data_IF_677120683605
#
_entry.id   IF_677120683605
#
_cell.length_a   1.000
_cell.length_b   1.000
_cell.length_c   1.000
_cell.angle_alpha   90.00
_cell.angle_beta   90.00
_cell.angle_gamma   90.00
#
_symmetry.space_group_name_H-M   'P 1'
#
loop_
_entity.id
_entity.type
_entity.pdbx_description
1 polymer ?
#
# COMPACT_ATOMS: atom_id res chain seq x y z
N UNK A 1 8.60 6.81 -4.57
CA UNK A 1 7.92 7.50 -3.51
C UNK A 1 6.62 6.98 -2.71
N UNK A 2 5.44 7.35 -4.47
CA UNK A 2 3.74 7.33 -3.92
C UNK A 2 3.29 5.84 -3.47
N UNK A 3 4.08 4.86 -4.65
CA UNK A 3 3.88 3.50 -4.28
C UNK A 3 3.83 2.85 -2.86
N UNK A 4 4.79 2.91 -2.31
CA UNK A 4 5.17 2.93 -1.47
C UNK A 4 4.70 3.10 -0.11
N UNK A 5 4.33 4.50 -0.04
CA UNK A 5 3.50 5.22 0.66
C UNK A 5 2.05 5.01 0.77
N UNK A 6 1.38 4.47 -0.26
CA UNK A 6 -0.21 3.78 -0.33
C UNK A 6 -0.09 2.64 0.05
N UNK A 7 1.03 1.26 -0.21
CA UNK A 7 0.97 0.10 0.38
C UNK A 7 1.45 0.20 1.98
N UNK A 8 2.17 0.86 2.55
CA UNK A 8 2.11 1.15 3.95
C UNK A 8 1.37 1.67 4.73
N UNK A 9 -0.02 2.44 4.17
CA UNK A 9 -1.39 2.81 4.52
C UNK A 9 -2.33 1.41 4.47
N UNK A 10 -2.31 1.13 3.37
CA UNK A 10 -3.34 -0.09 3.05
C UNK A 10 -3.01 -1.46 4.07
N UNK A 11 -1.54 -1.41 4.69
CA UNK A 11 -0.86 -2.25 5.69
C UNK A 11 -1.31 -1.93 6.30
N UNK A 12 -2.27 -0.77 7.19
CA UNK A 12 -2.43 0.23 8.08
C UNK A 12 -3.84 -0.19 8.40
N UNK A 13 -4.72 -0.65 7.37
CA UNK A 13 -5.92 -0.82 7.21
C UNK A 13 -7.13 0.38 6.82
N UNK A 14 -6.06 1.24 5.87
CA UNK A 14 -6.63 2.76 5.78
C UNK A 14 -7.54 2.45 4.17
N UNK A 15 -8.66 2.56 4.06
CA UNK A 15 -9.38 2.43 2.65
C UNK A 15 -8.57 3.22 1.79
N UNK A 16 -9.22 3.38 0.41
CA UNK A 16 -8.63 4.18 -0.97
C UNK A 16 -8.88 5.77 0.02
N UNK A 17 -10.11 5.85 -0.24
CA UNK A 17 -10.89 7.17 0.29
C UNK A 17 -9.62 7.70 1.77
N UNK A 18 -9.29 7.15 2.84
CA UNK A 18 -8.73 7.87 4.16
C UNK A 18 -6.84 7.82 3.30
N UNK A 19 -6.45 6.73 2.65
CA UNK A 19 -5.12 7.42 1.99
C UNK A 19 -5.56 8.28 0.80
N UNK A 20 -6.39 9.01 0.14
CA UNK A 20 -6.68 9.95 -0.48
C UNK A 20 -6.41 11.14 0.14
N UNK A 21 -7.13 11.14 1.37
CA UNK A 21 -7.10 12.14 2.27
C UNK A 21 -5.42 12.00 3.25
N UNK A 22 -4.98 11.56 3.21
CA UNK A 22 -3.87 11.36 3.79
C UNK A 22 -2.99 11.55 3.25
N UNK A 23 -2.44 11.93 2.00
CA UNK A 23 -1.93 11.91 1.07
C UNK A 23 -2.06 13.06 0.07
N UNK A 24 -3.11 13.75 0.14
CA UNK A 24 -3.74 14.58 -0.25
C UNK A 24 -4.03 14.83 -1.99
N UNK A 25 -4.11 13.67 -2.76
CA UNK A 25 -4.68 13.25 -3.85
C UNK A 25 -6.10 12.94 -4.28
N UNK A 26 -6.39 12.73 -5.47
CA UNK A 26 -7.79 12.30 -5.90
C UNK A 26 -7.48 10.45 -5.70
N UNK A 27 -8.69 10.13 -4.84
CA UNK A 27 -9.31 8.39 -4.96
C UNK A 27 -8.90 8.15 -6.44
N UNK A 28 -8.98 8.52 -7.34
CA UNK A 28 -8.73 7.64 -8.50
C UNK A 28 -7.09 7.59 -8.75
N UNK A 29 -6.85 8.45 -8.14
CA UNK A 29 -4.53 8.70 -7.98
C UNK A 29 -4.70 7.14 -7.57
N UNK A 30 -5.53 7.32 -6.02
CA UNK A 30 -4.82 5.73 -5.26
C UNK A 30 -4.93 4.52 -5.46
N UNK A 31 -6.35 4.75 -6.88
CA UNK A 31 -6.86 3.48 -7.41
C UNK A 31 -5.36 2.87 -8.83
N UNK A 32 -5.30 4.08 -9.12
CA UNK A 32 -3.63 3.81 -10.21
C UNK A 32 -2.82 3.21 -9.26
N UNK A 33 -2.70 3.97 -8.28
CA UNK A 33 -1.14 3.67 -7.58
C UNK A 33 -1.21 1.55 -6.98
N UNK A 34 -2.39 1.27 -6.56
CA UNK A 34 -3.23 0.30 -6.41
C UNK A 34 -2.39 -0.70 -7.22
N UNK A 35 -3.57 -0.61 -8.58
CA UNK A 35 -3.00 -1.76 -9.59
C UNK A 35 -1.68 -1.64 -9.95
N UNK A 36 -1.16 -0.29 -9.74
CA UNK A 36 0.29 -0.21 -10.21
C UNK A 36 1.10 -1.28 -9.13
N UNK A 37 1.12 -1.15 -8.03
CA UNK A 37 1.31 -2.11 -6.78
C UNK A 37 1.08 -3.26 -6.98
N UNK A 38 -0.18 -4.31 -7.58
CA UNK A 38 -0.85 -5.01 -8.06
C UNK A 38 -0.10 -5.84 -9.06
N UNK A 39 0.68 -5.01 -9.81
CA UNK A 39 1.32 -5.59 -11.00
C UNK A 39 2.31 -5.47 -10.63
N UNK A 40 3.28 -4.90 -10.43
CA UNK A 40 4.35 -4.82 -10.24
C UNK A 40 4.70 -5.79 -9.02
N UNK A 41 3.80 -6.27 -8.07
CA UNK A 41 4.09 -7.23 -7.21
C UNK A 41 3.57 -8.77 -7.91
N UNK A 42 3.24 -8.83 -8.84
CA UNK A 42 2.65 -9.93 -9.53
C UNK A 42 1.00 -10.70 -8.24
N UNK A 43 0.62 -10.05 -7.28
CA UNK A 43 -0.59 -10.10 -6.47
C UNK A 43 -1.78 -9.56 -7.52
N UNK A 44 -2.92 -10.00 -6.84
CA UNK A 44 -4.57 -9.68 -7.58
C UNK A 44 -5.07 -8.71 -6.47
N UNK A 45 -4.61 -8.79 -4.91
CA UNK A 45 -5.70 -8.14 -3.76
C UNK A 45 -5.15 -7.29 -3.04
N UNK A 46 -5.76 -6.45 -2.74
CA UNK A 46 -5.57 -5.14 -1.66
C UNK A 46 -4.42 -5.99 -0.54
N UNK A 47 -5.33 -6.99 -0.06
CA UNK A 47 -4.80 -8.04 1.00
C UNK A 47 -3.64 -8.31 0.94
N UNK A 48 -3.04 -8.65 -0.15
CA UNK A 48 -2.00 -9.45 -0.68
C UNK A 48 -0.48 -8.25 -0.52
N UNK A 49 -1.30 -7.08 -1.00
CA UNK A 49 -0.57 -5.39 -0.75
C UNK A 49 -0.26 -5.84 0.57
N UNK A 50 -1.37 -5.65 1.40
CA UNK A 50 -1.00 -5.58 3.01
C UNK A 50 0.15 -6.47 3.48
N UNK A 51 -0.82 -8.05 3.54
CA UNK A 51 0.90 -9.13 3.43
C UNK A 51 2.02 -8.60 3.09
N UNK A 52 1.85 -8.59 1.81
CA UNK A 52 3.67 -8.59 1.46
C UNK A 52 4.45 -7.24 2.51
N UNK A 53 3.82 -6.24 2.39
CA UNK A 53 4.23 -4.64 3.31
C UNK A 53 4.17 -5.36 4.86
N UNK A 54 3.75 -6.16 5.33
CA UNK A 54 3.70 -6.50 6.92
C UNK A 54 4.95 -7.37 6.91
N UNK A 55 5.28 -8.11 6.10
CA UNK A 55 6.22 -9.20 5.69
C UNK A 55 7.84 -8.19 5.55
N UNK A 56 7.51 -7.52 4.35
CA UNK A 56 8.83 -6.33 4.67
C UNK A 56 9.29 -5.77 5.29
N UNK A 57 8.20 -5.29 6.44
CA UNK A 57 8.39 -4.55 7.63
C UNK A 57 9.15 -5.31 8.58
N UNK A 58 8.96 -6.43 8.32
CA UNK A 58 9.71 -7.64 8.93
C UNK A 58 11.32 -7.90 8.64
N UNK A 59 11.33 -7.75 7.49
CA UNK A 59 12.44 -8.15 6.87
C UNK A 59 13.59 -6.92 7.44
N UNK A 60 13.01 -5.70 7.11
CA UNK A 60 13.21 -4.44 7.46
C UNK A 60 13.59 -4.35 9.16
N UNK A 61 13.01 -4.12 9.83
CA UNK A 61 12.46 -4.12 11.03
C UNK A 61 13.14 -5.44 12.16
N UNK A 62 14.31 -5.80 12.37
CA UNK A 62 14.75 -6.33 13.19
C UNK A 62 14.17 -6.21 14.72
N UNK A 63 13.63 -7.02 15.01
CA UNK A 63 12.76 -7.13 16.82
C UNK A 63 13.71 -6.97 17.46
N UNK A 64 13.70 -5.94 18.40
CA UNK A 64 14.31 -5.48 19.66
C UNK A 64 12.92 -4.81 20.49
#
# INVERSE_FOLDING_TARGET
PREREVATLIAQGFSNADIASALVIGRRTVDTHVNHILSKLGVHTRAQIAAWAVERRLDHGRPA
#
